data_IF_899312892994
#
_entry.id   IF_899312892994
#
_cell.length_a   1.000
_cell.length_b   1.000
_cell.length_c   1.000
_cell.angle_alpha   90.00
_cell.angle_beta   90.00
_cell.angle_gamma   90.00
#
_symmetry.space_group_name_H-M   'P 1'
#
loop_
_entity.id
_entity.type
_entity.pdbx_description
1 polymer ?
#
# COMPACT_ATOMS: atom_id res chain seq x y z
N UNK A 1 3.70 47.39 -16.39
CA UNK A 1 4.47 46.10 -15.48
C UNK A 1 4.70 44.89 -15.68
N UNK A 2 5.93 45.07 -16.14
CA UNK A 2 7.11 43.49 -16.20
C UNK A 2 6.52 42.83 -15.57
N UNK A 3 5.89 41.97 -16.20
CA UNK A 3 5.97 40.13 -16.33
C UNK A 3 7.47 39.46 -15.56
N UNK A 4 7.87 39.54 -14.54
CA UNK A 4 8.32 38.65 -14.11
C UNK A 4 8.61 36.90 -14.74
N UNK A 5 8.77 37.12 -15.64
CA UNK A 5 8.72 34.85 -15.72
C UNK A 5 9.96 34.54 -15.20
N UNK A 6 9.53 33.56 -14.08
CA UNK A 6 10.74 32.57 -13.68
C UNK A 6 10.50 31.41 -14.15
N UNK A 7 11.42 30.87 -14.65
CA UNK A 7 11.96 29.45 -15.20
C UNK A 7 12.70 28.47 -14.57
N UNK A 8 12.13 27.52 -13.61
CA UNK A 8 12.60 26.79 -12.93
C UNK A 8 13.08 25.33 -13.84
N UNK A 9 14.28 25.04 -13.57
CA UNK A 9 14.32 23.61 -14.40
C UNK A 9 14.90 22.58 -12.98
N UNK A 10 13.35 21.76 -12.40
CA UNK A 10 13.72 20.59 -11.37
C UNK A 10 13.95 19.50 -12.33
N UNK A 11 15.20 19.07 -12.27
CA UNK A 11 15.60 17.81 -12.21
C UNK A 11 16.22 16.91 -11.20
N UNK A 12 15.56 15.61 -10.87
CA UNK A 12 15.97 14.54 -10.34
C UNK A 12 17.19 13.76 -10.39
N UNK A 13 18.18 14.08 -10.09
CA UNK A 13 19.46 13.10 -11.06
C UNK A 13 19.56 11.74 -10.72
N UNK A 14 19.72 10.76 -11.64
CA UNK A 14 19.43 9.22 -11.42
C UNK A 14 20.72 8.90 -10.79
N UNK A 15 20.56 8.27 -9.70
CA UNK A 15 21.43 7.88 -8.46
C UNK A 15 22.00 5.87 -9.07
N UNK A 16 23.43 6.12 -8.86
CA UNK A 16 24.25 5.24 -9.52
C UNK A 16 24.69 3.97 -8.39
N UNK A 17 24.95 2.79 -7.92
CA UNK A 17 25.65 1.98 -6.87
C UNK A 17 25.99 1.19 -7.48
N UNK A 18 26.57 0.38 -6.89
CA UNK A 18 27.31 -0.73 -7.50
C UNK A 18 27.01 -2.18 -6.60
N UNK A 19 26.32 -2.04 -5.58
CA UNK A 19 25.83 -2.75 -4.40
C UNK A 19 24.38 -2.96 -4.20
N UNK A 20 23.88 -2.30 -5.07
CA UNK A 20 21.52 -2.69 -5.05
C UNK A 20 21.48 -1.25 -5.20
N UNK A 21 20.50 -1.00 -5.73
CA UNK A 21 19.54 0.09 -5.95
C UNK A 21 18.36 -0.17 -5.45
N UNK A 22 17.51 0.80 -4.51
CA UNK A 22 15.75 0.56 -4.08
C UNK A 22 15.54 2.05 -4.37
N UNK A 23 14.16 1.79 -5.15
CA UNK A 23 13.53 3.33 -5.58
C UNK A 23 11.98 2.77 -5.69
N UNK A 24 11.66 3.68 -4.49
CA UNK A 24 10.12 3.95 -3.95
C UNK A 24 9.79 5.02 -4.60
N UNK A 25 8.18 5.52 -3.95
CA UNK A 25 7.46 6.73 -4.33
C UNK A 25 7.96 7.73 -3.53
N UNK A 26 8.19 6.94 -1.77
CA UNK A 26 8.95 8.00 -0.94
C UNK A 26 9.82 7.72 0.01
N UNK A 27 11.18 8.63 -0.37
CA UNK A 27 12.34 8.96 -0.40
C UNK A 27 13.06 7.95 1.09
N UNK A 28 12.56 8.10 2.01
CA UNK A 28 12.58 7.11 3.81
C UNK A 28 12.35 5.30 2.95
N UNK A 29 11.60 5.00 2.24
CA UNK A 29 10.97 3.60 2.38
C UNK A 29 12.29 3.43 1.10
N UNK A 30 12.95 3.94 0.26
CA UNK A 30 13.86 4.08 -0.82
C UNK A 30 15.54 3.19 -0.17
N UNK A 31 15.57 4.80 1.32
CA UNK A 31 16.52 4.64 2.62
C UNK A 31 16.35 3.40 3.42
N UNK A 32 15.31 2.73 3.61
CA UNK A 32 15.23 1.66 4.11
C UNK A 32 15.41 0.69 3.66
N UNK A 33 15.09 0.67 2.27
CA UNK A 33 14.79 -0.74 1.83
C UNK A 33 16.90 -0.36 1.10
N UNK A 34 17.73 0.80 1.03
CA UNK A 34 18.99 0.43 0.63
C UNK A 34 19.67 -0.06 2.13
N UNK A 35 18.87 0.33 3.40
CA UNK A 35 19.95 0.08 4.50
C UNK A 35 20.02 -1.34 4.69
N UNK A 36 18.34 -2.07 4.32
CA UNK A 36 18.23 -3.60 4.40
C UNK A 36 19.79 -4.00 3.84
N UNK A 37 19.96 -3.26 2.50
CA UNK A 37 20.56 -4.09 1.55
C UNK A 37 21.94 -4.02 1.85
N UNK A 38 22.41 -2.96 2.97
CA UNK A 38 23.80 -2.41 3.45
C UNK A 38 23.94 -3.62 4.57
N UNK A 39 22.63 -3.87 5.44
CA UNK A 39 22.72 -4.95 6.37
C UNK A 39 23.27 -6.72 5.93
N UNK A 40 23.10 -6.90 4.51
CA UNK A 40 23.37 -8.21 4.03
C UNK A 40 22.25 -8.67 3.52
N UNK A 41 20.73 -8.34 3.49
CA UNK A 41 19.76 -8.47 3.11
C UNK A 41 19.62 -8.69 1.46
N UNK A 42 18.61 -9.38 1.18
CA UNK A 42 18.96 -9.75 -0.08
C UNK A 42 17.32 -8.72 -1.22
N UNK A 43 17.10 -8.74 -1.92
CA UNK A 43 16.16 -7.78 -3.19
C UNK A 43 14.58 -7.69 -2.68
N UNK A 44 14.31 -9.07 -2.02
CA UNK A 44 12.99 -9.75 -1.43
C UNK A 44 13.01 -8.63 0.05
N UNK A 45 14.03 -8.92 1.25
CA UNK A 45 14.23 -8.68 2.27
C UNK A 45 13.92 -6.83 2.23
N UNK A 46 14.57 -6.02 0.99
CA UNK A 46 14.59 -4.37 1.02
C UNK A 46 13.29 -4.55 0.19
N UNK A 47 12.66 -4.85 -0.33
CA UNK A 47 11.09 -4.52 -1.20
C UNK A 47 10.34 -4.94 -0.32
N UNK A 48 10.26 -5.90 0.90
CA UNK A 48 9.47 -6.04 2.28
C UNK A 48 9.65 -5.01 3.08
N UNK A 49 10.88 -4.71 3.49
CA UNK A 49 11.04 -3.83 4.54
C UNK A 49 10.63 -2.44 3.90
N UNK A 50 11.13 -1.82 2.64
CA UNK A 50 10.60 -0.76 2.19
C UNK A 50 9.06 -0.67 1.80
N UNK A 51 8.55 -1.44 1.62
CA UNK A 51 7.02 -1.58 0.88
C UNK A 51 6.17 -1.64 2.66
N UNK A 52 6.52 -2.17 3.49
CA UNK A 52 5.76 -2.10 5.34
C UNK A 52 5.87 -0.50 5.33
N UNK A 53 7.70 0.11 5.18
CA UNK A 53 7.57 1.50 5.54
C UNK A 53 6.96 2.16 4.84
N UNK A 54 6.37 2.21 3.45
CA UNK A 54 5.53 3.20 2.61
C UNK A 54 4.20 3.18 3.43
N UNK A 55 3.06 2.16 3.79
CA UNK A 55 2.30 2.26 4.66
C UNK A 55 2.47 3.07 5.83
N UNK A 56 3.71 3.77 6.35
CA UNK A 56 3.63 4.42 7.29
C UNK A 56 3.93 5.84 7.22
N UNK A 57 4.57 6.04 5.53
CA UNK A 57 4.82 7.43 5.54
C UNK A 57 4.07 8.06 4.25
N UNK A 58 3.60 6.92 3.43
CA UNK A 58 3.03 7.51 2.76
C UNK A 58 1.58 6.55 2.59
N UNK A 59 0.51 7.31 3.25
CA UNK A 59 -0.77 6.50 3.70
C UNK A 59 -1.59 6.44 2.79
N UNK A 60 -1.75 7.37 1.59
CA UNK A 60 -2.68 7.57 0.63
C UNK A 60 -2.38 6.65 -0.65
N UNK A 61 -1.13 5.96 -0.82
CA UNK A 61 -1.30 5.21 -1.96
C UNK A 61 -1.30 3.29 -1.74
N UNK A 62 -0.82 2.93 -0.07
CA UNK A 62 -0.82 1.72 -0.47
C UNK A 62 -0.27 1.58 1.49
N UNK A 63 -0.74 0.36 1.68
CA UNK A 63 -0.67 -0.16 3.60
C UNK A 63 -0.70 -1.34 3.71
N UNK A 64 -1.15 -1.91 4.78
CA UNK A 64 -0.95 -3.41 5.24
C UNK A 64 -2.58 -3.58 4.96
N UNK A 65 -3.57 -2.66 4.74
CA UNK A 65 -4.79 -2.78 4.54
C UNK A 65 -5.10 -3.22 2.90
N UNK A 66 -3.90 -3.08 1.93
CA UNK A 66 -4.22 -3.41 0.86
C UNK A 66 -4.09 -4.39 0.17
N UNK A 67 -3.37 -4.88 -0.77
CA UNK A 67 -3.03 -6.20 -1.74
C UNK A 67 -2.06 -5.73 -3.00
N UNK A 68 -1.55 -6.60 -3.67
CA UNK A 68 -0.76 -6.35 -4.68
C UNK A 68 -0.27 -7.91 -5.12
N UNK A 69 0.94 -7.28 -5.93
CA UNK A 69 2.13 -8.17 -6.60
C UNK A 69 3.09 -8.02 -6.71
N UNK A 70 4.10 -9.69 -6.49
CA UNK A 70 5.36 -8.78 -6.18
C UNK A 70 6.43 -10.19 -7.50
N UNK A 71 6.86 -9.46 -8.67
CA UNK A 71 7.43 -10.10 -9.57
C UNK A 71 8.81 -10.29 -9.02
N UNK A 72 9.48 -11.43 -8.78
CA UNK A 72 10.80 -11.94 -8.44
C UNK A 72 11.73 -12.57 -9.23
N UNK A 73 12.98 -11.93 -9.57
CA UNK A 73 13.86 -12.52 -10.62
C UNK A 73 15.00 -13.21 -9.46
N UNK A 74 15.05 -14.63 -9.87
CA UNK A 74 15.22 -14.92 -8.61
C UNK A 74 17.18 -15.57 -9.61
N UNK A 75 18.09 -14.49 -9.52
CA UNK A 75 19.07 -14.26 -10.44
C UNK A 75 20.27 -16.05 -10.09
N UNK A 76 20.37 -16.39 -9.15
CA UNK A 76 20.76 -17.66 -9.21
C UNK A 76 20.46 -19.13 -9.74
N UNK A 77 18.98 -18.68 -10.17
CA UNK A 77 18.30 -19.35 -10.53
C UNK A 77 17.93 -19.39 -11.86
N UNK A 78 18.12 -18.25 -12.60
CA UNK A 78 17.75 -17.83 -14.18
C UNK A 78 15.79 -17.95 -14.22
N UNK A 79 15.62 -17.44 -12.81
CA UNK A 79 14.13 -17.94 -12.84
C UNK A 79 13.55 -16.71 -12.04
N UNK A 80 12.26 -16.23 -12.97
CA UNK A 80 11.06 -15.40 -12.54
C UNK A 80 10.11 -16.14 -11.72
N UNK A 81 9.39 -15.21 -10.57
CA UNK A 81 8.52 -16.32 -9.78
C UNK A 81 7.80 -15.10 -9.34
N UNK A 82 6.46 -15.44 -9.61
CA UNK A 82 5.29 -14.05 -8.80
C UNK A 82 4.78 -14.78 -7.70
N UNK A 83 4.30 -13.54 -6.32
CA UNK A 83 3.78 -13.37 -5.43
C UNK A 83 2.65 -12.95 -5.92
N UNK A 84 1.45 -13.29 -5.54
CA UNK A 84 0.26 -12.81 -5.96
C UNK A 84 -0.83 -12.68 -3.98
N UNK A 85 -0.98 -11.59 -4.17
CA UNK A 85 -1.32 -11.04 -2.83
C UNK A 85 -3.05 -10.17 -3.23
N UNK A 86 -3.53 -10.10 -4.18
CA UNK A 86 -4.20 -9.43 -4.94
C UNK A 86 -5.34 -9.61 -3.77
N UNK A 87 -6.12 -8.32 -3.21
CA UNK A 87 -7.76 -8.35 -2.19
C UNK A 87 -8.33 -8.96 -3.20
N UNK A 88 -9.60 -9.50 -1.91
CA UNK A 88 -10.18 -10.41 -2.10
C UNK A 88 -11.63 -9.67 -2.14
N UNK A 89 -12.75 -9.87 -2.86
CA UNK A 89 -14.36 -9.99 -2.29
C UNK A 89 -14.30 -10.78 -1.38
N UNK A 90 -15.28 -10.68 0.02
CA UNK A 90 -15.72 -11.37 1.07
C UNK A 90 -16.38 -12.14 0.17
N UNK A 91 -16.76 -13.31 1.06
CA UNK A 91 -17.47 -14.67 0.76
C UNK A 91 -19.05 -13.91 1.04
N UNK A 92 -19.26 -13.11 1.38
CA UNK A 92 -20.73 -12.53 1.46
C UNK A 92 -21.06 -11.49 0.70
N UNK A 93 -20.38 -11.19 -0.53
CA UNK A 93 -20.13 -10.10 -1.59
C UNK A 93 -21.72 -9.98 -1.99
N UNK A 94 -22.31 -9.10 -2.56
CA UNK A 94 -23.91 -9.51 -3.30
C UNK A 94 -23.57 -8.00 -3.97
N UNK A 95 -23.84 -8.08 -5.19
CA UNK A 95 -23.88 -7.22 -6.56
C UNK A 95 -24.84 -6.57 -6.44
N UNK A 96 -25.79 -7.06 -5.60
CA UNK A 96 -27.08 -5.81 -5.36
C UNK A 96 -26.83 -4.79 -4.64
N UNK A 97 -25.81 -4.83 -4.02
CA UNK A 97 -24.97 -3.95 -3.23
C UNK A 97 -24.79 -3.03 -3.41
N UNK A 98 -24.83 -2.96 -4.95
CA UNK A 98 -23.71 -1.74 -6.10
C UNK A 98 -24.98 -1.65 -7.23
N UNK A 99 -25.56 -0.81 -7.22
CA UNK A 99 -27.03 -0.12 -8.08
C UNK A 99 -26.38 0.30 -8.78
N UNK A 100 -26.26 0.22 -9.85
CA UNK A 100 -25.72 1.32 -11.49
C UNK A 100 -26.71 1.99 -11.01
N UNK A 101 -26.35 3.79 -10.95
CA UNK A 101 -27.10 4.30 -11.41
C UNK A 101 -26.25 5.81 -12.58
N UNK A 102 -27.38 5.88 -13.62
CA UNK A 102 -27.31 6.56 -14.82
C UNK A 102 -25.98 6.32 -15.56
N UNK A 103 -25.87 7.08 -16.73
CA UNK A 103 -25.10 6.90 -18.10
C UNK A 103 -23.80 7.43 -17.63
N UNK A 104 -23.20 8.57 -16.55
CA UNK A 104 -22.39 9.56 -16.64
C UNK A 104 -21.28 8.72 -15.44
N UNK A 105 -20.05 8.84 -15.68
CA UNK A 105 -18.85 8.46 -15.02
C UNK A 105 -18.99 8.39 -13.12
N UNK A 106 -18.83 7.59 -12.51
CA UNK A 106 -18.55 7.87 -11.37
C UNK A 106 -17.53 8.71 -11.11
N UNK A 107 -17.39 9.40 -9.84
CA UNK A 107 -16.83 10.02 -9.00
C UNK A 107 -15.09 9.90 -9.24
N UNK A 108 -14.57 8.49 -9.46
CA UNK A 108 -13.19 7.53 -9.43
C UNK A 108 -12.42 8.25 -10.76
N UNK A 109 -11.22 8.05 -10.85
CA UNK A 109 -10.17 8.07 -11.68
C UNK A 109 -10.26 7.26 -13.03
N UNK A 110 -11.19 5.96 -12.50
CA UNK A 110 -11.19 5.08 -13.61
C UNK A 110 -12.28 4.91 -14.48
N UNK A 111 -13.24 6.06 -14.41
CA UNK A 111 -14.76 6.21 -15.18
C UNK A 111 -15.24 5.22 -15.39
N UNK A 112 -15.64 4.30 -14.04
CA UNK A 112 -16.61 3.71 -13.89
C UNK A 112 -18.28 3.81 -14.33
N UNK A 113 -19.20 2.95 -14.51
CA UNK A 113 -20.19 3.47 -14.05
C UNK A 113 -20.62 3.82 -12.52
N UNK A 114 -21.56 5.21 -12.22
CA UNK A 114 -21.84 5.46 -11.15
C UNK A 114 -22.59 4.41 -10.50
N UNK A 115 -22.38 4.17 -9.01
CA UNK A 115 -22.93 3.35 -8.22
C UNK A 115 -23.81 4.03 -7.59
N UNK A 116 -24.97 3.87 -6.60
CA UNK A 116 -25.73 4.18 -5.76
C UNK A 116 -24.70 4.85 -4.59
N UNK A 117 -24.78 5.85 -4.37
CA UNK A 117 -24.10 6.35 -2.87
C UNK A 117 -22.79 6.31 -3.05
N UNK A 118 -22.11 6.08 -4.08
CA UNK A 118 -20.55 6.19 -4.31
C UNK A 118 -19.93 4.65 -3.01
N UNK A 119 -21.39 3.81 -3.38
CA UNK A 119 -20.97 2.05 -2.18
C UNK A 119 -19.61 1.32 -2.93
N UNK A 120 -19.08 1.90 -3.85
CA UNK A 120 -18.11 0.99 -4.46
C UNK A 120 -16.49 2.39 -4.23
N UNK A 121 -16.71 2.94 -3.93
CA UNK A 121 -15.72 4.24 -3.70
C UNK A 121 -14.83 4.33 -2.07
N UNK A 122 -16.21 4.19 -1.72
CA UNK A 122 -15.74 4.86 -0.15
C UNK A 122 -17.01 4.41 1.16
N UNK A 123 -16.41 3.96 2.37
CA UNK A 123 -17.19 3.35 3.50
C UNK A 123 -17.49 1.98 3.31
N UNK A 124 -18.04 1.10 4.06
CA UNK A 124 -17.39 -0.24 4.45
C UNK A 124 -17.86 -1.45 3.33
N UNK A 125 -18.36 -0.70 2.36
CA UNK A 125 -18.89 -1.66 1.23
C UNK A 125 -18.03 -1.17 -0.10
N UNK A 126 -16.79 -0.40 0.27
CA UNK A 126 -15.85 -0.35 -0.53
C UNK A 126 -14.48 -1.12 -0.34
N UNK A 127 -14.74 -2.09 0.46
CA UNK A 127 -13.07 -2.52 0.99
C UNK A 127 -13.01 -4.01 0.37
N UNK A 128 -12.32 -4.53 0.33
CA UNK A 128 -11.85 -6.04 0.09
C UNK A 128 -10.73 -6.70 0.88
N UNK A 129 -11.05 -8.23 1.07
CA UNK A 129 -9.89 -8.58 2.04
C UNK A 129 -8.55 -8.46 1.60
N UNK A 130 -7.55 -7.64 3.20
CA UNK A 130 -6.79 -7.37 2.31
C UNK A 130 -5.52 -8.70 2.43
N UNK A 131 -4.49 -8.15 1.42
CA UNK A 131 -3.62 -9.49 1.11
C UNK A 131 -2.05 -8.90 1.38
N UNK A 132 -1.80 -7.91 1.54
CA UNK A 132 -0.48 -7.12 1.55
C UNK A 132 -0.19 -7.94 2.76
N UNK A 133 -0.08 -8.10 3.67
CA UNK A 133 0.60 -8.77 4.76
C UNK A 133 0.55 -10.46 4.43
N UNK A 134 -0.18 -11.26 4.38
CA UNK A 134 -0.20 -12.38 3.68
C UNK A 134 1.04 -12.91 2.30
N UNK A 135 0.88 -11.63 1.41
CA UNK A 135 1.85 -11.60 0.91
C UNK A 135 3.05 -11.47 0.84
N UNK A 136 3.54 -10.62 1.43
CA UNK A 136 4.96 -9.95 1.75
C UNK A 136 5.32 -11.14 2.75
N UNK A 137 4.90 -11.87 3.73
CA UNK A 137 5.20 -12.70 4.60
C UNK A 137 5.56 -13.33 3.60
N UNK A 138 5.00 -13.98 2.76
CA UNK A 138 5.15 -15.13 1.76
C UNK A 138 6.09 -15.13 1.66
N UNK A 139 6.52 -14.10 0.55
CA UNK A 139 7.60 -13.89 -0.05
C UNK A 139 8.80 -13.39 0.84
N UNK A 140 8.54 -13.10 1.74
CA UNK A 140 10.11 -13.01 2.99
C UNK A 140 10.51 -14.52 3.26
N UNK A 141 9.50 -15.37 3.42
CA UNK A 141 9.43 -16.75 3.94
C UNK A 141 10.41 -17.74 2.83
N UNK A 142 9.90 -17.63 1.97
CA UNK A 142 10.01 -18.52 0.25
C UNK A 142 11.52 -18.03 -0.11
N UNK A 143 11.51 -16.19 0.22
CA UNK A 143 13.06 -15.49 -1.50
C UNK A 143 13.80 -15.09 -0.07
N UNK A 144 13.40 -14.37 1.47
CA UNK A 144 14.08 -13.75 2.39
C UNK A 144 15.31 -14.43 2.77
N UNK A 145 16.25 -13.74 3.16
CA UNK A 145 17.38 -14.05 3.98
C UNK A 145 17.49 -13.67 5.51
N UNK A 146 16.34 -12.47 5.68
CA UNK A 146 16.60 -11.80 6.94
C UNK A 146 14.86 -12.11 8.19
N UNK A 147 15.32 -11.84 9.19
CA UNK A 147 14.50 -12.38 10.12
C UNK A 147 13.33 -11.47 9.94
N UNK A 148 11.86 -11.46 9.87
CA UNK A 148 10.87 -10.69 9.97
C UNK A 148 10.47 -10.13 11.08
N UNK A 149 11.04 -9.87 12.28
CA UNK A 149 11.23 -9.03 12.86
C UNK A 149 12.51 -7.75 12.70
N UNK A 150 13.36 -8.01 11.98
CA UNK A 150 14.35 -7.20 11.70
C UNK A 150 13.77 -6.08 10.23
N UNK A 151 13.24 -6.99 9.55
CA UNK A 151 12.62 -6.44 8.14
C UNK A 151 11.64 -5.77 8.29
N UNK A 152 10.57 -5.36 9.35
CA UNK A 152 9.33 -4.84 9.74
C UNK A 152 10.26 -3.34 10.57
N UNK A 153 11.11 -3.62 11.45
CA UNK A 153 11.30 -3.20 12.40
C UNK A 153 11.29 -1.68 12.10
N UNK A 154 12.32 -1.24 10.75
CA UNK A 154 11.95 0.20 10.11
C UNK A 154 10.25 0.76 10.12
N UNK A 155 10.29 0.41 9.79
CA UNK A 155 8.22 0.33 9.43
C UNK A 155 7.38 0.51 10.61
N UNK A 156 7.85 -0.15 11.91
CA UNK A 156 7.75 0.38 13.46
C UNK A 156 7.96 1.70 13.49
N UNK A 157 9.18 2.09 13.78
CA UNK A 157 9.52 3.31 13.88
C UNK A 157 9.04 4.45 13.05
N UNK A 158 9.06 4.15 12.14
CA UNK A 158 8.45 5.11 11.22
C UNK A 158 6.93 5.72 11.05
N UNK A 159 5.82 4.48 11.70
CA UNK A 159 4.78 4.82 12.11
C UNK A 159 4.66 5.02 13.66
N UNK A 160 5.35 4.92 14.37
CA UNK A 160 6.03 5.29 15.86
C UNK A 160 6.05 7.39 15.77
N UNK A 161 7.12 7.67 14.96
CA UNK A 161 7.52 8.95 14.31
C UNK A 161 5.84 9.03 13.86
N UNK A 162 5.22 8.79 12.97
CA UNK A 162 3.98 9.12 11.92
C UNK A 162 4.82 10.07 10.82
N UNK A 163 3.61 10.40 10.01
CA UNK A 163 3.90 11.23 8.91
C UNK A 163 4.57 12.51 8.83
N UNK A 164 5.37 13.05 8.56
CA UNK A 164 5.71 14.64 8.14
C UNK A 164 4.85 15.16 7.27
N UNK A 165 4.82 16.50 7.69
CA UNK A 165 3.39 17.12 7.27
C UNK A 165 3.84 18.09 6.11
N UNK A 166 4.78 17.80 5.29
CA UNK A 166 5.20 18.93 3.96
C UNK A 166 4.45 19.27 3.21
N UNK A 167 4.61 19.79 1.88
CA UNK A 167 3.79 20.30 1.51
C UNK A 167 2.83 19.13 0.46
N UNK A 168 3.78 18.00 0.45
CA UNK A 168 2.74 16.66 -0.54
C UNK A 168 1.79 16.55 0.67
N UNK A 169 2.25 15.63 1.63
CA UNK A 169 1.29 15.62 1.96
C UNK A 169 -0.18 16.31 2.63
N UNK A 170 0.29 17.33 2.81
CA UNK A 170 -0.62 18.58 3.24
C UNK A 170 -1.67 18.46 1.94
N UNK A 171 -1.19 18.34 0.21
CA UNK A 171 -1.62 18.37 -0.75
C UNK A 171 -2.65 17.32 -0.80
N UNK A 172 -2.10 15.73 0.05
CA UNK A 172 -2.55 14.56 -0.52
C UNK A 172 -3.87 14.51 0.66
N UNK A 173 -3.83 15.32 1.61
CA UNK A 173 -4.74 14.82 2.55
C UNK A 173 -5.72 16.11 2.32
N UNK A 174 -5.66 17.40 2.07
CA UNK A 174 -6.39 17.86 1.37
C UNK A 174 -6.78 17.71 0.04
N UNK A 175 -6.69 17.52 -1.03
CA UNK A 175 -7.55 16.57 -1.57
C UNK A 175 -8.39 15.47 -1.32
N UNK A 176 -8.35 15.10 -0.15
CA UNK A 176 -9.18 13.60 0.53
C UNK A 176 -9.71 14.44 1.35
N UNK A 177 -9.55 15.54 2.04
CA UNK A 177 -10.69 16.08 2.91
C UNK A 177 -12.22 15.77 3.05
N UNK A 178 -12.54 15.75 1.95
CA UNK A 178 -14.27 15.86 1.46
C UNK A 178 -14.33 14.41 1.88
N UNK A 179 -13.28 13.66 1.77
CA UNK A 179 -13.80 11.75 1.76
C UNK A 179 -13.54 11.66 3.20
N UNK A 180 -12.27 12.52 4.23
CA UNK A 180 -11.97 11.37 5.15
C UNK A 180 -13.30 12.55 6.21
N UNK A 181 -13.43 13.34 5.80
CA UNK A 181 -14.37 14.28 6.73
C UNK A 181 -15.96 13.21 7.38
N UNK A 182 -16.32 12.04 6.51
CA UNK A 182 -17.44 11.54 6.28
C UNK A 182 -17.26 10.70 7.33
N UNK A 183 -15.98 10.19 7.85
CA UNK A 183 -16.05 9.11 8.98
C UNK A 183 -15.31 9.38 10.15
N UNK A 184 -15.55 9.49 10.94
CA UNK A 184 -14.93 9.76 12.31
C UNK A 184 -13.60 9.41 12.54
N UNK A 185 -13.23 8.18 12.60
CA UNK A 185 -11.86 7.49 12.97
C UNK A 185 -10.88 8.49 11.90
N UNK A 186 -11.20 8.88 10.47
CA UNK A 186 -10.41 9.32 9.19
C UNK A 186 -10.37 10.37 9.60
N UNK A 187 -11.49 11.24 10.33
CA UNK A 187 -11.60 12.84 10.76
C UNK A 187 -10.62 13.12 11.74
N UNK A 188 -10.84 12.10 13.00
CA UNK A 188 -9.61 12.32 13.99
C UNK A 188 -8.34 12.55 14.00
N UNK A 189 -7.96 11.08 13.05
CA UNK A 189 -6.70 10.81 12.20
C UNK A 189 -5.82 12.18 11.43
N UNK A 190 -6.51 12.58 10.62
CA UNK A 190 -6.31 13.35 9.10
C UNK A 190 -6.50 15.06 9.35
N UNK A 191 -7.64 15.02 9.80
CA UNK A 191 -8.25 16.96 10.12
C UNK A 191 -8.49 17.08 11.35
N UNK A 192 -7.01 17.61 12.44
CA UNK A 192 -6.77 18.28 13.20
C UNK A 192 -7.79 19.36 13.04
N UNK A 193 -8.62 19.66 14.70
CA UNK A 193 -10.05 20.51 14.34
C UNK A 193 -10.75 20.50 13.43
N UNK A 194 -10.69 19.62 12.63
CA UNK A 194 -11.58 19.51 11.88
C UNK A 194 -11.05 19.83 9.85
N UNK A 195 -9.99 20.53 9.83
CA UNK A 195 -8.77 21.22 9.19
C UNK A 195 -7.68 20.31 8.47
N UNK A 196 -7.07 20.52 7.18
CA UNK A 196 -6.30 19.54 6.97
C UNK A 196 -5.18 20.11 7.24
N UNK A 197 -3.98 19.07 7.86
CA UNK A 197 -2.97 19.81 8.47
C UNK A 197 -1.87 20.77 7.73
N UNK A 198 -1.56 22.09 7.98
CA UNK A 198 -0.99 22.74 7.41
C UNK A 198 0.74 23.11 8.08
N UNK A 199 1.54 23.23 7.06
CA UNK A 199 2.84 23.68 7.93
C UNK A 199 3.07 25.25 8.56
N UNK A 200 3.35 24.94 9.48
CA UNK A 200 3.62 26.01 10.46
C UNK A 200 4.71 27.17 10.20
N UNK A 201 3.98 28.26 10.35
CA UNK A 201 4.33 29.92 9.72
C UNK A 201 5.96 29.80 9.97
N UNK A 202 6.46 28.90 10.78
CA UNK A 202 8.56 29.22 10.45
C UNK A 202 8.71 27.61 9.85
N UNK A 203 8.21 26.94 9.08
CA UNK A 203 8.27 26.06 8.35
C UNK A 203 8.86 24.58 9.52
N UNK A 204 8.23 24.48 10.69
CA UNK A 204 8.81 23.51 11.50
C UNK A 204 7.50 22.26 10.77
N UNK A 205 8.23 21.17 10.72
CA UNK A 205 7.42 20.16 10.40
C UNK A 205 6.98 19.41 11.29
N UNK A 206 5.71 19.41 11.33
CA UNK A 206 4.74 18.88 12.13
C UNK A 206 4.54 17.46 12.18
N UNK A 207 4.10 16.69 12.64
CA UNK A 207 4.32 15.12 12.28
C UNK A 207 3.10 14.53 12.26
N UNK A 208 2.05 13.78 11.75
CA UNK A 208 0.95 13.02 11.79
C UNK A 208 0.60 11.68 12.52
N UNK A 209 0.45 11.67 13.50
CA UNK A 209 0.07 10.19 14.12
C UNK A 209 -0.96 9.58 12.90
N UNK A 210 -0.27 8.17 12.87
CA UNK A 210 -1.67 7.85 11.90
C UNK A 210 -2.72 6.54 13.06
N UNK A 211 -3.56 7.32 13.81
CA UNK A 211 -4.27 6.95 14.87
C UNK A 211 -3.56 5.49 15.70
N UNK A 212 -3.51 4.49 15.72
CA UNK A 212 -3.14 3.13 16.51
C UNK A 212 -2.14 2.06 15.75
N UNK A 213 -1.83 3.05 14.72
CA UNK A 213 -1.08 2.28 13.23
C UNK A 213 0.48 1.71 14.00
N UNK A 214 1.20 2.13 14.84
CA UNK A 214 2.20 1.71 15.42
C UNK A 214 1.95 0.43 16.70
N UNK A 215 0.60 0.65 17.13
CA UNK A 215 0.64 -0.72 17.94
C UNK A 215 0.23 -1.68 17.40
N UNK A 216 -0.57 -1.71 16.61
CA UNK A 216 -0.99 -2.59 15.21
C UNK A 216 0.48 -3.05 14.43
N UNK A 217 1.21 -2.49 13.77
CA UNK A 217 2.85 -2.68 13.42
C UNK A 217 3.64 -3.35 14.50
N UNK A 218 2.99 -2.86 15.65
CA UNK A 218 4.34 -3.76 16.97
C UNK A 218 3.47 -5.43 17.45
N UNK A 219 1.93 -5.23 17.10
CA UNK A 219 1.83 -6.21 17.05
C UNK A 219 2.06 -7.36 16.26
N UNK A 220 2.24 -7.04 14.97
CA UNK A 220 2.70 -7.52 13.86
C UNK A 220 3.90 -7.92 13.77
N UNK A 221 4.97 -6.92 14.58
CA UNK A 221 6.48 -7.38 14.11
C UNK A 221 6.35 -8.70 14.83
N UNK A 222 5.83 -9.00 16.03
CA UNK A 222 5.54 -10.20 17.17
C UNK A 222 5.56 -10.95 16.76
N UNK A 223 4.34 -10.72 15.92
CA UNK A 223 3.33 -12.34 15.84
C UNK A 223 3.53 -12.47 14.02
N UNK A 224 3.70 -11.62 12.87
CA UNK A 224 3.80 -11.98 12.26
C UNK A 224 2.51 -11.65 11.29
N UNK A 225 2.65 -12.44 10.14
CA UNK A 225 0.84 -12.48 9.44
C UNK A 225 0.01 -12.59 10.50
N UNK A 226 0.23 -13.62 11.27
CA UNK A 226 -1.19 -14.12 11.89
C UNK A 226 -1.58 -12.76 13.01
N UNK A 227 -1.15 -12.81 13.03
CA UNK A 227 -1.47 -10.85 13.88
C UNK A 227 -3.00 -10.41 12.72
N UNK A 228 -2.89 -10.45 11.88
CA UNK A 228 -3.95 -10.36 11.03
C UNK A 228 -5.03 -11.48 10.57
N UNK A 229 -4.35 -12.83 10.33
CA UNK A 229 -5.15 -13.83 9.56
C UNK A 229 -5.75 -14.91 10.55
N UNK A 230 -6.27 -14.44 11.54
CA UNK A 230 -5.92 -15.35 13.03
C UNK A 230 -6.33 -14.92 14.59
N UNK A 231 -5.52 -13.57 14.47
CA UNK A 231 -4.75 -12.96 16.07
C UNK A 231 -6.00 -11.90 15.74
N UNK A 232 -5.63 -11.44 17.16
CA UNK A 232 -6.10 -10.00 17.74
C UNK A 232 -6.41 -9.01 16.72
N UNK A 233 -5.73 -8.61 16.21
CA UNK A 233 -5.91 -7.86 14.86
C UNK A 233 -6.73 -7.98 13.90
N UNK A 234 -7.39 -8.99 13.72
CA UNK A 234 -7.83 -9.25 12.47
C UNK A 234 -9.21 -9.34 12.93
N UNK A 235 -9.46 -10.19 14.23
CA UNK A 235 -11.01 -10.38 14.59
C UNK A 235 -11.23 -8.84 15.06
N UNK A 236 -10.88 -7.74 15.76
CA UNK A 236 -11.08 -6.66 15.75
C UNK A 236 -11.36 -6.04 14.54
N UNK A 237 -10.35 -6.41 13.56
CA UNK A 237 -10.64 -5.58 12.72
C UNK A 237 -12.21 -5.65 11.63
N UNK A 238 -12.38 -7.28 11.85
CA UNK A 238 -13.43 -7.95 11.13
C UNK A 238 -14.16 -7.71 12.12
N UNK A 239 -14.64 -7.25 13.34
CA UNK A 239 -15.68 -6.85 14.07
C UNK A 239 -16.17 -5.21 13.89
N UNK A 240 -15.25 -4.50 13.76
CA UNK A 240 -15.08 -3.22 12.94
C UNK A 240 -15.56 -3.17 11.96
N UNK A 241 -15.50 -4.26 11.06
CA UNK A 241 -16.23 -3.70 9.84
C UNK A 241 -17.46 -4.35 9.46
N UNK A 242 -17.64 -5.38 10.96
CA UNK A 242 -19.20 -5.68 10.55
C UNK A 242 -20.19 -5.33 11.32
N UNK A 243 -19.14 -4.10 11.72
CA UNK A 243 -20.21 -2.98 13.00
C UNK A 243 -20.43 -1.73 11.76
N UNK A 244 -19.63 -1.30 11.00
CA UNK A 244 -19.59 -0.62 10.28
C UNK A 244 -20.51 -0.39 9.06
N UNK A 245 -21.11 -1.94 8.71
CA UNK A 245 -21.81 -2.55 7.55
C UNK A 245 -21.45 -2.95 6.72
N UNK A 246 -19.82 -3.37 6.60
CA UNK A 246 -18.98 -4.26 5.69
C UNK A 246 -19.91 -5.87 5.80
N UNK A 247 -19.77 -6.23 4.28
CA UNK A 247 -19.91 -7.92 3.98
C UNK A 247 -18.39 -8.97 4.73
N UNK A 248 -17.40 -8.10 4.81
CA UNK A 248 -15.84 -8.84 5.41
C UNK A 248 -16.46 -9.90 7.07
N UNK A 249 -16.07 -10.78 7.27
CA UNK A 249 -16.32 -11.46 7.90
C UNK A 249 -15.33 -11.75 8.87
N UNK A 250 -15.28 -12.78 9.98
CA UNK A 250 -13.50 -13.68 10.30
C UNK A 250 -13.19 -14.32 9.53
N UNK A 251 -13.93 -15.29 8.75
CA UNK A 251 -13.64 -16.59 7.71
C UNK A 251 -13.00 -15.81 6.85
N UNK A 252 -13.42 -14.71 5.91
CA UNK A 252 -12.66 -14.00 4.95
C UNK A 252 -11.23 -13.74 5.16
N UNK A 253 -10.69 -13.21 6.31
CA UNK A 253 -9.32 -13.21 6.92
C UNK A 253 -9.17 -14.38 7.19
N UNK A 254 -9.37 -16.00 7.81
CA UNK A 254 -9.08 -17.01 7.97
C UNK A 254 -8.26 -17.59 6.91
N UNK A 255 -9.47 -17.55 5.90
CA UNK A 255 -9.01 -18.55 4.30
C UNK A 255 -8.55 -17.69 3.22
N UNK A 256 -8.13 -16.80 3.96
CA UNK A 256 -7.24 -15.91 2.73
C UNK A 256 -5.73 -16.51 2.59
N UNK A 257 -5.67 -16.62 1.68
CA UNK A 257 -4.26 -17.00 0.67
C UNK A 257 -3.48 -16.27 -0.17
N UNK A 258 -2.16 -16.31 0.31
CA UNK A 258 -1.31 -15.32 -0.76
C UNK A 258 -0.92 -16.69 -1.87
N UNK A 259 -0.84 -16.82 -3.42
CA UNK A 259 -0.27 -17.76 -4.19
C UNK A 259 1.36 -17.35 -4.60
N UNK A 260 2.24 -18.53 -4.50
CA UNK A 260 3.22 -18.31 -5.66
C UNK A 260 2.84 -18.88 -6.83
N UNK A 261 2.98 -17.86 -8.45
CA UNK A 261 2.62 -18.03 -9.18
C UNK A 261 3.98 -18.42 -10.42
N UNK A 262 3.42 -18.41 -11.84
CA UNK A 262 4.94 -18.16 -12.48
C UNK A 262 4.16 -16.48 -13.60
N UNK A 263 5.19 -15.77 -14.05
CA UNK A 263 5.21 -14.69 -14.41
C UNK A 263 4.43 -15.48 -15.95
N UNK A 264 3.46 -13.70 -16.89
CA UNK A 264 3.42 -13.93 -18.09
C UNK A 264 4.60 -13.34 -18.50
N UNK A 265 5.09 -13.82 -19.72
CA UNK A 265 5.91 -13.55 -20.32
C UNK A 265 5.82 -13.22 -22.00
N UNK A 266 6.60 -11.92 -22.32
CA UNK A 266 6.85 -11.66 -24.30
C UNK A 266 8.45 -11.13 -23.84
N UNK A 267 8.84 -11.35 -25.77
CA UNK A 267 9.84 -10.95 -25.73
C UNK A 267 9.60 -9.46 -26.81
N UNK A 268 10.32 -8.54 -26.35
CA UNK A 268 10.36 -7.41 -27.09
C UNK A 268 12.17 -6.90 -27.34
N UNK A 269 12.30 -6.27 -28.23
CA UNK A 269 13.62 -5.97 -28.94
C UNK A 269 14.75 -6.69 -28.61
N UNK A 270 14.39 -7.94 -28.33
CA UNK A 270 15.33 -8.96 -27.84
C UNK A 270 15.76 -9.49 -26.40
N UNK A 271 14.57 -8.52 -25.49
CA UNK A 271 14.49 -9.08 -24.37
C UNK A 271 13.42 -9.73 -23.64
N UNK A 272 13.32 -10.89 -22.62
CA UNK A 272 12.22 -11.22 -22.02
C UNK A 272 11.65 -10.52 -21.19
N UNK A 273 10.64 -10.08 -21.16
CA UNK A 273 9.53 -9.07 -20.13
C UNK A 273 8.74 -9.51 -19.60
N UNK A 274 9.10 -9.75 -18.48
CA UNK A 274 7.68 -10.65 -16.90
C UNK A 274 6.79 -9.80 -16.32
N UNK A 275 6.12 -10.15 -16.04
CA UNK A 275 4.86 -9.67 -15.81
C UNK A 275 4.11 -10.59 -14.80
N UNK A 276 2.97 -9.79 -13.55
CA UNK A 276 2.34 -10.49 -12.80
C UNK A 276 1.48 -11.15 -13.29
N UNK A 277 0.34 -11.89 -13.14
CA UNK A 277 -0.42 -12.34 -14.46
C UNK A 277 -2.13 -12.03 -15.06
N UNK A 278 -2.94 -12.73 -14.90
CA UNK A 278 -4.50 -12.11 -15.53
C UNK A 278 -5.17 -11.57 -14.80
N UNK A 279 -4.67 -10.98 -13.01
CA UNK A 279 -5.33 -10.44 -12.79
C UNK A 279 -5.18 -8.66 -12.39
N UNK A 280 -4.29 -8.61 -13.20
CA UNK A 280 -3.70 -7.36 -13.52
C UNK A 280 -3.21 -6.86 -15.33
N UNK A 281 -2.79 -5.97 -15.34
CA UNK A 281 -2.43 -5.39 -16.61
C UNK A 281 -1.66 -5.89 -17.53
N UNK A 282 -0.88 -6.63 -16.80
CA UNK A 282 0.46 -7.75 -17.46
C UNK A 282 -0.30 -8.28 -19.26
N UNK A 283 -1.69 -8.84 -19.09
CA UNK A 283 -1.91 -9.10 -20.31
C UNK A 283 -1.99 -8.32 -21.41
N UNK A 284 -2.49 -6.99 -21.01
CA UNK A 284 -2.78 -5.34 -21.77
C UNK A 284 -0.89 -5.63 -22.24
N UNK A 285 -0.34 -5.47 -21.50
CA UNK A 285 1.42 -5.40 -21.81
C UNK A 285 1.67 -6.54 -22.91
N UNK A 286 1.31 -7.75 -22.35
CA UNK A 286 1.84 -9.06 -23.45
C UNK A 286 1.29 -8.48 -25.17
N UNK A 287 0.66 -7.50 -25.59
CA UNK A 287 -0.03 -7.63 -26.45
C UNK A 287 0.59 -6.50 -27.30
N UNK A 288 1.27 -5.25 -26.91
CA UNK A 288 2.43 -4.81 -27.30
C UNK A 288 3.29 -5.46 -27.86
#
# INVERSE_FOLDING_TARGET
MDHVQEYWQIRKAAVRGNNGLVATQHYRASEVGAEILRAGGNAVDAAVAAGLTLGTVEPWMSGIGGGGYMTVYLAKEDRVRVVEFGMRAPFAADPDDYPIVGEETGTDTFNWPRVKGDANVHGPLSTAVPGYLKGVSLALETFGTMEWRDVIAPAVGSAEEGVPIDWYSTHMITGAARGLRLYEQTRQTYLHDGLPPTLGIGGTLGRLKLGQLAETYRVIQKEGQSALYGGEVGERLAADMEAAGSRIRHDDFAEYEARLGEPATTQYRGSSVYCAGHLTAGPTLMRS
#
